data_IF_623769231075
#
_entry.id   IF_623769231075
#
_cell.length_a   1.000
_cell.length_b   1.000
_cell.length_c   1.000
_cell.angle_alpha   90.00
_cell.angle_beta   90.00
_cell.angle_gamma   90.00
#
_symmetry.space_group_name_H-M   'P 1'
#
loop_
_entity.id
_entity.type
_entity.pdbx_description
1 polymer ?
#
# COMPACT_ATOMS: atom_id res chain seq x y z
N UNK A 1 21.46 -14.44 -47.25
CA UNK A 1 21.21 -14.60 -45.92
C UNK A 1 20.75 -12.74 -45.76
N UNK A 2 20.74 -11.94 -46.16
CA UNK A 2 20.21 -10.64 -45.73
C UNK A 2 18.64 -10.35 -45.56
N UNK A 3 17.75 -11.16 -46.71
CA UNK A 3 16.40 -10.93 -46.77
C UNK A 3 15.53 -11.57 -45.63
N UNK A 4 16.15 -12.81 -45.21
CA UNK A 4 15.36 -13.39 -44.14
C UNK A 4 15.43 -12.85 -42.84
N UNK A 5 16.55 -12.25 -42.63
CA UNK A 5 16.89 -11.37 -41.47
C UNK A 5 15.96 -9.99 -41.45
N UNK A 6 15.67 -9.12 -42.57
CA UNK A 6 14.98 -8.30 -42.99
C UNK A 6 13.28 -8.49 -42.64
N UNK A 7 13.35 -9.66 -43.13
CA UNK A 7 11.57 -10.13 -42.82
C UNK A 7 11.64 -10.14 -41.04
N UNK A 8 12.34 -11.01 -40.59
CA UNK A 8 12.49 -11.92 -39.28
C UNK A 8 12.50 -9.80 -38.25
N UNK A 9 12.99 -8.93 -38.34
CA UNK A 9 13.18 -7.60 -38.25
C UNK A 9 12.04 -7.01 -38.08
N UNK A 10 11.37 -6.94 -39.36
CA UNK A 10 10.31 -6.89 -39.54
C UNK A 10 9.12 -6.82 -38.78
N UNK A 11 8.93 -8.42 -38.65
CA UNK A 11 7.86 -8.89 -37.40
C UNK A 11 8.23 -8.56 -36.24
N UNK A 12 9.45 -8.35 -35.99
CA UNK A 12 9.91 -8.19 -34.71
C UNK A 12 8.89 -6.99 -34.07
N UNK A 13 9.29 -5.99 -35.17
CA UNK A 13 9.20 -4.54 -34.99
C UNK A 13 7.48 -4.11 -35.10
N UNK A 14 6.51 -5.27 -35.60
CA UNK A 14 5.35 -5.09 -35.59
C UNK A 14 5.06 -5.67 -34.60
N UNK A 15 5.62 -6.79 -34.19
CA UNK A 15 4.64 -7.72 -32.56
C UNK A 15 5.32 -6.33 -31.95
N UNK A 16 6.23 -5.85 -31.31
CA UNK A 16 6.45 -4.75 -30.31
C UNK A 16 5.27 -3.69 -30.08
N UNK A 17 4.93 -2.98 -31.01
CA UNK A 17 4.12 -2.32 -32.04
C UNK A 17 2.60 -2.61 -31.32
N UNK A 18 2.36 -3.97 -31.47
CA UNK A 18 0.95 -4.19 -31.17
C UNK A 18 1.24 -4.78 -29.63
N UNK A 19 2.10 -5.02 -29.11
CA UNK A 19 2.01 -5.28 -27.30
C UNK A 19 2.01 -3.73 -27.27
N UNK A 20 2.85 -2.73 -27.43
CA UNK A 20 2.83 -1.06 -26.94
C UNK A 20 1.14 -0.59 -27.15
N UNK A 21 0.45 -0.87 -28.58
CA UNK A 21 -1.47 -0.90 -28.69
C UNK A 21 -2.04 -1.69 -27.74
N UNK A 22 -1.40 -2.64 -27.41
CA UNK A 22 -2.37 -3.37 -25.96
C UNK A 22 -2.15 -3.04 -24.63
N UNK A 23 -0.89 -2.78 -24.84
CA UNK A 23 -0.30 -2.16 -22.83
C UNK A 23 -1.30 -0.49 -23.20
N UNK A 24 -1.13 0.34 -23.98
CA UNK A 24 -2.07 1.73 -24.10
C UNK A 24 -3.47 1.44 -24.19
N UNK A 25 -3.80 0.31 -24.67
CA UNK A 25 -5.50 0.06 -24.80
C UNK A 25 -5.83 -0.32 -23.29
N UNK A 26 -5.25 -1.28 -22.28
CA UNK A 26 -5.25 -1.62 -21.23
C UNK A 26 -5.10 -0.71 -20.13
N UNK A 27 -4.31 0.07 -20.06
CA UNK A 27 -4.06 1.52 -19.78
C UNK A 27 -5.67 2.32 -19.66
N UNK A 28 -6.13 2.51 -20.47
CA UNK A 28 -7.38 3.34 -21.07
C UNK A 28 -8.25 2.54 -20.25
N UNK A 29 -8.46 0.87 -20.85
CA UNK A 29 -9.74 0.56 -19.99
C UNK A 29 -9.39 0.13 -18.57
N UNK A 30 -7.99 -0.01 -17.86
CA UNK A 30 -7.97 0.18 -16.34
C UNK A 30 -8.71 1.70 -16.22
N UNK A 31 -8.14 2.56 -16.83
CA UNK A 31 -8.70 4.08 -16.09
C UNK A 31 -10.73 3.97 -16.56
N UNK A 32 -11.02 3.52 -17.01
CA UNK A 32 -12.51 3.47 -17.56
C UNK A 32 -13.21 2.89 -16.73
N UNK A 33 -12.50 1.88 -16.21
CA UNK A 33 -12.85 0.30 -15.29
C UNK A 33 -12.75 1.26 -13.87
N UNK A 34 -11.85 1.95 -13.25
CA UNK A 34 -11.87 2.79 -12.14
C UNK A 34 -12.98 4.20 -12.05
N UNK A 35 -13.77 4.23 -13.50
CA UNK A 35 -14.64 5.31 -12.94
C UNK A 35 -16.30 4.75 -13.46
N UNK A 36 -16.52 3.85 -13.51
CA UNK A 36 -17.85 2.96 -13.47
C UNK A 36 -17.88 1.57 -12.55
N UNK A 37 -18.17 1.51 -11.60
CA UNK A 37 -19.07 0.53 -10.50
C UNK A 37 -19.35 1.05 -9.42
N UNK A 38 -20.49 2.17 -9.66
CA UNK A 38 -21.37 2.69 -9.19
C UNK A 38 -22.86 1.29 -9.07
N UNK A 39 -22.65 0.43 -8.35
CA UNK A 39 -23.57 -1.12 -7.61
C UNK A 39 -24.77 0.35 -6.54
N UNK A 40 -26.15 0.50 -7.35
CA UNK A 40 -26.71 1.14 -6.38
C UNK A 40 -27.35 0.18 -4.99
N UNK A 41 -26.50 0.56 -4.27
CA UNK A 41 -26.93 0.57 -2.68
C UNK A 41 -27.46 1.51 -1.83
N UNK A 42 -28.68 1.25 -2.03
CA UNK A 42 -29.49 2.33 -1.08
C UNK A 42 -29.00 2.88 -0.04
N UNK A 43 -29.14 4.25 0.47
CA UNK A 43 -29.16 4.58 2.08
C UNK A 43 -27.67 4.99 2.71
N UNK A 44 -27.16 5.92 2.26
CA UNK A 44 -26.43 6.52 3.51
C UNK A 44 -25.01 6.67 2.94
N UNK A 45 -24.37 7.46 1.57
CA UNK A 45 -23.19 7.64 1.40
C UNK A 45 -22.99 8.84 0.59
N UNK A 46 -22.79 10.02 1.57
CA UNK A 46 -22.27 11.46 0.68
C UNK A 46 -20.63 11.79 1.63
N UNK A 47 -19.98 10.66 1.36
CA UNK A 47 -18.58 10.98 1.77
C UNK A 47 -17.35 9.90 1.80
N UNK A 48 -17.77 8.95 1.31
CA UNK A 48 -16.77 7.83 0.89
C UNK A 48 -16.04 8.20 -0.26
N UNK A 49 -17.25 8.34 -1.33
CA UNK A 49 -15.97 8.35 -2.40
C UNK A 49 -15.02 9.96 -2.42
N UNK A 50 -15.13 10.69 -1.34
CA UNK A 50 -14.04 12.20 -1.29
C UNK A 50 -12.80 11.47 -0.82
N UNK A 51 -12.67 10.21 -0.20
CA UNK A 51 -11.36 10.00 0.49
C UNK A 51 -10.55 8.88 -0.74
N UNK A 52 -11.77 7.90 -1.37
CA UNK A 52 -11.21 7.37 -2.43
C UNK A 52 -10.54 8.08 -3.45
N UNK A 53 -11.11 9.37 -4.00
CA UNK A 53 -10.55 9.95 -4.63
C UNK A 53 -9.35 11.00 -4.62
N UNK A 54 -9.33 10.97 -3.55
CA UNK A 54 -8.19 11.79 -2.49
C UNK A 54 -6.76 10.91 -2.40
N UNK A 55 -7.26 9.92 -2.28
CA UNK A 55 -6.06 8.93 -1.80
C UNK A 55 -5.71 8.37 -3.25
N UNK A 56 -5.94 8.32 -4.11
CA UNK A 56 -5.69 7.59 -5.73
C UNK A 56 -4.85 8.93 -6.35
N UNK A 57 -5.26 10.38 -5.97
CA UNK A 57 -4.76 11.46 -6.47
C UNK A 57 -3.28 11.57 -5.72
N UNK A 58 -3.20 11.04 -4.88
CA UNK A 58 -1.64 11.05 -4.11
C UNK A 58 -0.44 9.91 -4.14
N UNK A 59 -1.49 8.74 -4.32
CA UNK A 59 -0.74 7.31 -4.93
C UNK A 59 -0.17 7.59 -6.61
N UNK A 60 -1.21 8.45 -7.94
CA UNK A 60 -0.64 8.72 -8.65
C UNK A 60 0.28 9.89 -8.63
N UNK A 61 0.40 11.00 -7.70
CA UNK A 61 1.63 11.79 -7.77
C UNK A 61 2.89 11.06 -7.14
N UNK A 62 2.69 10.28 -6.44
CA UNK A 62 4.00 9.48 -6.46
C UNK A 62 4.50 8.15 -7.00
N UNK A 63 3.86 8.34 -7.93
CA UNK A 63 3.84 7.25 -9.64
C UNK A 63 3.91 5.91 -9.40
N UNK A 64 2.37 5.75 -8.06
CA UNK A 64 2.07 4.22 -8.08
C UNK A 64 1.42 3.90 -9.18
N UNK A 65 1.20 3.43 -9.96
CA UNK A 65 0.47 2.86 -11.61
C UNK A 65 -0.74 2.18 -10.96
N UNK A 66 -0.45 1.16 -10.34
CA UNK A 66 -1.34 0.43 -10.30
C UNK A 66 -2.07 -0.22 -8.86
N UNK A 67 -3.04 0.10 -8.50
CA UNK A 67 -3.76 -0.11 -7.05
C UNK A 67 -5.41 -0.45 -7.38
N UNK A 68 -6.36 -0.62 -6.54
CA UNK A 68 -7.51 -0.97 -6.57
C UNK A 68 -7.86 -0.38 -5.16
N UNK A 69 -8.81 0.56 -5.19
CA UNK A 69 -9.54 0.04 -3.70
C UNK A 69 -10.41 -0.91 -3.27
N UNK A 70 -11.09 -1.49 -2.81
CA UNK A 70 -11.78 -2.95 -2.08
C UNK A 70 -12.66 -2.39 -1.04
N UNK A 71 -14.10 -1.78 -1.19
CA UNK A 71 -14.82 -2.11 -0.28
C UNK A 71 -15.36 -2.99 0.51
N UNK A 72 -15.64 -3.22 1.80
CA UNK A 72 -15.94 -4.52 2.49
C UNK A 72 -17.30 -4.35 3.15
N UNK A 73 -17.63 -5.36 3.82
CA UNK A 73 -18.70 -5.19 4.46
C UNK A 73 -18.28 -4.98 5.97
N UNK A 74 -19.15 -4.38 6.42
CA UNK A 74 -19.41 -3.61 8.26
C UNK A 74 -18.55 -4.77 9.15
N UNK A 75 -18.58 -5.75 9.13
CA UNK A 75 -18.23 -7.18 9.96
C UNK A 75 -17.22 -7.85 9.28
N UNK A 76 -16.71 -7.42 8.52
CA UNK A 76 -15.11 -7.44 7.74
C UNK A 76 -14.00 -7.98 8.76
N UNK A 77 -14.05 -7.30 9.95
CA UNK A 77 -13.14 -7.76 11.25
C UNK A 77 -13.35 -8.77 12.07
N UNK A 78 -14.83 -9.24 12.03
CA UNK A 78 -15.07 -10.17 12.52
C UNK A 78 -15.35 -11.68 11.92
N UNK A 79 -14.70 -11.61 10.47
CA UNK A 79 -14.82 -12.78 10.00
C UNK A 79 -13.37 -13.30 9.74
N UNK A 80 -13.14 -14.37 9.17
CA UNK A 80 -11.84 -14.78 9.37
C UNK A 80 -10.63 -14.77 8.64
N UNK A 81 -9.94 -14.84 8.16
CA UNK A 81 -8.81 -14.09 7.16
C UNK A 81 -8.89 -14.64 6.12
N UNK A 82 -9.35 -16.08 5.77
CA UNK A 82 -9.46 -16.60 4.69
C UNK A 82 -10.88 -15.84 3.91
N UNK A 83 -11.93 -15.60 4.54
CA UNK A 83 -12.58 -14.72 4.01
C UNK A 83 -12.15 -13.20 3.99
N UNK A 84 -11.70 -12.79 5.32
CA UNK A 84 -10.95 -11.43 4.26
C UNK A 84 -10.07 -11.17 3.07
N UNK A 85 -9.24 -12.06 2.85
CA UNK A 85 -8.35 -12.80 2.11
C UNK A 85 -9.46 -12.51 0.81
N UNK A 86 -9.93 -13.20 0.52
CA UNK A 86 -11.82 -13.70 -0.10
C UNK A 86 -11.87 -12.14 -1.01
N UNK A 87 -12.31 -11.63 0.24
CA UNK A 87 -13.24 -9.86 -0.18
C UNK A 87 -12.29 -9.21 -0.39
N UNK A 88 -10.65 -9.19 -0.09
CA UNK A 88 -9.74 -8.00 -0.56
C UNK A 88 -9.18 -8.62 -2.17
N UNK A 89 -9.46 -9.93 -2.64
CA UNK A 89 -9.06 -10.65 -3.40
C UNK A 89 -7.75 -10.63 -3.86
N UNK A 90 -7.26 -10.59 -2.50
CA UNK A 90 -5.39 -11.53 -2.16
C UNK A 90 -5.39 -13.07 -2.70
N UNK A 91 -4.04 -13.21 -3.10
CA UNK A 91 -4.26 -14.59 -3.51
C UNK A 91 -3.61 -15.46 -2.53
N UNK A 92 -3.11 -14.80 -0.92
CA UNK A 92 -2.77 -16.13 0.47
C UNK A 92 -3.14 -14.99 1.09
N UNK A 93 -3.39 -15.59 2.29
CA UNK A 93 -3.57 -14.38 3.43
C UNK A 93 -1.99 -13.82 4.29
N UNK A 94 -1.18 -14.22 3.65
CA UNK A 94 0.18 -13.94 4.06
C UNK A 94 0.46 -12.45 2.95
N UNK A 95 -0.51 -12.17 2.14
CA UNK A 95 -0.64 -10.89 1.69
C UNK A 95 -1.47 -9.61 2.13
N UNK A 96 -1.95 -10.33 3.26
CA UNK A 96 -2.59 -9.35 4.12
C UNK A 96 -1.74 -8.88 5.02
N UNK A 97 -2.15 -7.31 5.12
CA UNK A 97 -1.36 -6.38 6.14
C UNK A 97 -1.88 -5.51 6.77
N UNK A 98 -1.64 -5.38 7.79
CA UNK A 98 -1.99 -4.33 9.01
C UNK A 98 -1.30 -3.37 9.16
N UNK A 99 -2.01 -2.00 9.53
CA UNK A 99 -1.07 -0.87 10.05
C UNK A 99 -1.27 -0.63 11.24
N UNK A 100 0.33 -0.64 12.09
CA UNK A 100 0.33 -0.33 13.49
C UNK A 100 0.79 1.08 13.89
N UNK A 101 0.30 1.71 14.29
CA UNK A 101 0.43 3.10 14.76
C UNK A 101 1.07 2.80 16.38
N UNK A 102 2.01 3.25 15.96
CA UNK A 102 3.05 3.54 17.51
C UNK A 102 3.61 4.51 17.89
N UNK A 103 3.45 4.86 19.21
CA UNK A 103 4.09 5.85 20.28
C UNK A 103 5.28 5.69 20.78
N UNK A 104 6.16 6.72 20.47
CA UNK A 104 7.24 6.99 21.11
C UNK A 104 7.63 7.48 22.74
N UNK A 105 6.90 6.86 23.74
CA UNK A 105 6.69 7.55 24.98
C UNK A 105 7.93 8.29 25.54
N UNK A 106 9.03 7.79 25.15
CA UNK A 106 10.18 8.20 25.67
C UNK A 106 11.14 9.39 24.35
N UNK A 107 10.30 9.84 23.42
CA UNK A 107 10.39 10.96 22.81
C UNK A 107 10.80 12.15 23.31
N UNK A 108 11.69 12.67 23.20
CA UNK A 108 12.19 14.01 24.26
C UNK A 108 10.78 14.68 23.93
N UNK A 109 10.69 16.10 24.66
CA UNK A 109 9.27 16.74 25.00
C UNK A 109 9.51 18.05 23.66
N UNK A 110 10.70 17.94 23.07
CA UNK A 110 10.74 18.58 21.55
C UNK A 110 10.13 18.44 20.96
N UNK A 111 10.85 16.50 20.47
CA UNK A 111 10.16 15.88 19.66
C UNK A 111 8.41 15.77 19.77
N UNK A 112 7.78 16.33 19.04
CA UNK A 112 5.94 16.57 19.14
C UNK A 112 5.51 16.04 18.01
N UNK A 113 6.35 15.75 16.71
CA UNK A 113 6.01 15.71 15.10
C UNK A 113 6.26 14.32 14.65
N UNK A 114 6.10 14.28 13.62
CA UNK A 114 6.62 13.24 12.18
C UNK A 114 7.92 13.87 11.29
N UNK A 115 8.39 15.34 12.08
CA UNK A 115 8.91 15.95 10.84
C UNK A 115 10.50 15.26 10.59
N UNK A 116 10.83 14.26 11.72
CA UNK A 116 11.97 13.64 11.66
C UNK A 116 11.90 12.29 11.28
N UNK A 117 12.45 11.84 10.07
CA UNK A 117 12.13 9.80 10.27
C UNK A 117 13.06 9.40 10.98
N UNK A 118 14.05 9.75 11.27
CA UNK A 118 14.90 9.05 12.20
C UNK A 118 14.61 9.32 13.85
N UNK A 119 14.18 10.43 14.11
CA UNK A 119 13.72 10.66 15.55
C UNK A 119 11.86 11.28 15.63
N UNK A 120 10.91 10.77 15.07
CA UNK A 120 9.60 10.78 15.34
C UNK A 120 9.32 10.07 16.46
N UNK A 121 7.75 11.00 16.91
CA UNK A 121 7.20 10.79 18.36
C UNK A 121 6.20 9.42 17.94
N UNK A 122 5.88 9.42 16.15
CA UNK A 122 4.84 8.48 15.95
C UNK A 122 5.31 7.69 14.90
N UNK A 123 5.01 6.18 14.51
CA UNK A 123 5.51 5.57 13.22
C UNK A 123 4.99 4.61 12.94
N UNK A 124 4.16 3.99 11.54
CA UNK A 124 3.51 3.75 11.32
C UNK A 124 4.28 2.70 10.86
N UNK A 125 3.68 1.03 11.20
CA UNK A 125 4.50 -0.28 11.18
C UNK A 125 3.37 -1.01 10.08
N UNK A 126 4.10 -1.35 8.70
CA UNK A 126 3.23 -2.45 7.95
C UNK A 126 3.80 -4.03 8.38
N UNK A 127 3.10 -4.48 8.94
CA UNK A 127 3.12 -6.30 8.76
C UNK A 127 2.25 -7.22 8.70
N UNK A 128 2.56 -8.17 8.01
CA UNK A 128 1.36 -9.33 7.98
C UNK A 128 0.60 -9.58 8.78
N UNK A 129 -0.74 -9.79 8.57
CA UNK A 129 -1.77 -10.33 9.79
C UNK A 129 -1.40 -11.06 10.55
N UNK A 130 -0.67 -12.51 9.80
CA UNK A 130 0.18 -13.65 10.24
C UNK A 130 1.14 -13.24 11.26
N UNK A 131 1.98 -12.37 11.36
CA UNK A 131 3.51 -11.75 11.48
C UNK A 131 3.28 -11.86 12.81
N UNK A 132 3.57 -11.74 13.86
CA UNK A 132 3.72 -11.30 15.22
C UNK A 132 4.82 -10.06 15.34
N UNK A 133 4.48 -8.65 15.70
CA UNK A 133 5.32 -7.34 15.46
C UNK A 133 6.49 -7.79 16.80
N UNK A 134 7.38 -8.05 16.50
CA UNK A 134 8.68 -7.90 17.68
C UNK A 134 9.16 -6.34 17.96
N UNK A 135 8.80 -5.80 19.34
CA UNK A 135 9.29 -4.63 19.59
C UNK A 135 11.03 -4.24 19.63
N UNK A 136 11.74 -5.58 20.16
CA UNK A 136 13.21 -5.44 20.06
C UNK A 136 13.79 -5.04 18.54
N UNK A 137 12.96 -6.12 17.45
CA UNK A 137 13.60 -5.80 15.95
C UNK A 137 12.88 -4.15 15.71
N UNK A 138 12.31 -3.39 16.11
CA UNK A 138 11.95 -2.35 15.81
C UNK A 138 12.62 -1.27 16.23
N UNK A 139 13.33 -1.59 17.52
CA UNK A 139 13.87 -0.88 18.70
C UNK A 139 15.12 -0.91 17.79
N UNK A 140 16.07 -1.99 17.45
CA UNK A 140 17.40 -2.28 16.56
C UNK A 140 16.73 -1.36 15.26
N UNK A 141 16.23 -1.67 14.34
CA UNK A 141 15.81 -0.76 13.03
C UNK A 141 16.23 0.56 13.37
N UNK A 142 15.34 0.80 13.92
CA UNK A 142 15.32 2.41 14.28
C UNK A 142 16.65 2.75 14.78
N UNK A 143 16.98 2.39 16.14
CA UNK A 143 18.79 2.38 16.03
C UNK A 143 19.93 3.05 15.22
N UNK A 144 19.59 1.83 14.05
CA UNK A 144 20.47 1.39 12.90
C UNK A 144 20.08 2.80 11.82
N UNK A 145 18.70 2.69 11.92
CA UNK A 145 18.61 4.36 10.99
C UNK A 145 19.18 5.24 11.48
N UNK A 146 19.03 5.56 13.12
CA UNK A 146 19.68 6.89 13.55
C UNK A 146 21.42 7.00 13.76
N UNK A 147 21.86 6.11 12.72
CA UNK A 147 23.67 5.93 12.73
C UNK A 147 23.84 5.70 14.12
N UNK A 148 23.30 5.37 15.57
CA UNK A 148 23.62 4.62 16.59
C UNK A 148 23.58 5.69 17.30
N UNK A 149 23.39 6.89 16.57
CA UNK A 149 23.33 8.23 17.92
C UNK A 149 22.48 8.45 18.82
N UNK A 150 21.28 8.14 18.99
CA UNK A 150 20.57 8.28 19.85
C UNK A 150 20.34 6.87 20.27
N UNK A 151 20.64 6.50 21.93
CA UNK A 151 20.77 5.37 22.61
C UNK A 151 19.55 4.36 22.80
N UNK A 152 19.05 3.16 22.51
CA UNK A 152 18.22 2.17 22.24
C UNK A 152 17.10 2.38 23.66
N UNK A 153 17.42 2.84 24.71
CA UNK A 153 16.99 3.35 25.71
C UNK A 153 15.37 4.38 25.24
N UNK A 154 16.20 5.40 24.70
CA UNK A 154 15.02 6.44 23.68
C UNK A 154 14.11 5.79 23.04
N UNK A 155 13.68 4.70 22.73
CA UNK A 155 12.69 3.55 21.74
C UNK A 155 12.02 2.85 23.01
N UNK A 156 11.02 3.56 23.09
CA UNK A 156 9.83 3.00 23.80
C UNK A 156 8.63 2.89 23.03
N UNK A 157 8.57 2.17 22.16
CA UNK A 157 7.26 1.83 21.41
C UNK A 157 6.52 1.41 21.75
N UNK A 158 5.05 2.20 21.59
CA UNK A 158 3.59 1.76 22.24
C UNK A 158 2.84 1.54 21.33
N UNK A 159 1.59 0.74 21.18
CA UNK A 159 0.93 0.13 20.04
C UNK A 159 -0.16 1.42 20.69
N UNK A 160 -0.15 2.46 19.63
CA UNK A 160 -1.81 3.59 20.05
C UNK A 160 -2.85 2.68 19.08
N UNK A 161 -2.43 2.60 18.29
CA UNK A 161 -3.65 1.97 17.28
C UNK A 161 -3.25 0.67 16.62
N UNK A 162 -4.00 -0.06 16.06
CA UNK A 162 -4.30 -0.67 15.14
C UNK A 162 -5.42 -0.49 13.87
N UNK A 163 -4.87 -0.05 12.43
CA UNK A 163 -5.82 -0.18 11.65
C UNK A 163 -5.54 -1.43 11.05
N UNK A 164 -7.00 -2.56 11.83
CA UNK A 164 -6.59 -3.93 10.96
C UNK A 164 -7.24 -3.70 9.72
#
# INVERSE_FOLDING_TARGET
MGAAAADLEARQLRILGRISDLELAAQQHRLGALSISTAPSEKGEADAGATEVHLAALLAARGVRDFAFRRVPADYYDRSLEERRDLLRADSVAQLCKSIVMVNTQAAADVVDCSNPKNSKYYVVVVQYMARLNAENIKNFLYELNEKQIPKKRFNSKILLQCI
#
